data_IF_733679595506
#
_entry.id   IF_733679595506
#
_cell.length_a   1.000
_cell.length_b   1.000
_cell.length_c   1.000
_cell.angle_alpha   90.00
_cell.angle_beta   90.00
_cell.angle_gamma   90.00
#
_symmetry.space_group_name_H-M   'P 1'
#
loop_
_entity.id
_entity.type
_entity.pdbx_description
1 polymer ?
#
# COMPACT_ATOMS: atom_id res chain seq x y z
N UNK A 1 -1.53 -57.64 -35.35
CA UNK A 1 -2.25 -56.26 -35.04
C UNK A 1 -1.45 -55.66 -33.89
N UNK A 2 -0.35 -54.68 -34.42
CA UNK A 2 0.09 -54.14 -33.43
C UNK A 2 -0.94 -52.72 -32.86
N UNK A 3 -0.83 -52.49 -31.36
CA UNK A 3 -1.22 -51.50 -31.00
C UNK A 3 -1.06 -50.15 -31.26
N UNK A 4 -1.49 -49.09 -31.83
CA UNK A 4 -0.78 -47.83 -31.47
C UNK A 4 -0.69 -47.31 -30.55
N UNK A 5 0.21 -47.23 -29.77
CA UNK A 5 0.61 -46.59 -28.51
C UNK A 5 0.50 -44.67 -28.62
N UNK A 6 -0.43 -44.55 -28.26
CA UNK A 6 -0.38 -42.80 -28.93
C UNK A 6 0.32 -42.27 -27.83
N UNK A 7 1.58 -41.86 -28.30
CA UNK A 7 2.69 -40.86 -27.55
C UNK A 7 1.75 -39.54 -27.12
N UNK A 8 1.51 -39.54 -26.12
CA UNK A 8 0.90 -38.14 -25.54
C UNK A 8 2.25 -37.27 -25.82
N UNK A 9 2.29 -36.47 -26.63
CA UNK A 9 3.62 -35.61 -26.41
C UNK A 9 3.62 -35.03 -25.02
N UNK A 10 4.67 -34.56 -24.62
CA UNK A 10 5.11 -34.09 -23.38
C UNK A 10 4.41 -33.01 -23.47
N UNK A 11 4.79 -32.13 -24.81
CA UNK A 11 4.53 -30.67 -25.19
C UNK A 11 2.75 -30.13 -24.75
N UNK A 12 1.92 -31.58 -24.80
CA UNK A 12 0.36 -31.63 -24.47
C UNK A 12 0.36 -31.28 -23.60
N UNK A 13 1.07 -32.19 -22.48
CA UNK A 13 0.53 -32.02 -21.17
C UNK A 13 1.45 -30.77 -20.44
N UNK A 14 1.98 -30.31 -20.61
CA UNK A 14 3.16 -29.01 -20.45
C UNK A 14 2.06 -27.99 -20.70
N UNK A 15 1.33 -27.41 -22.07
CA UNK A 15 0.59 -26.74 -22.25
C UNK A 15 -0.43 -26.62 -20.93
N UNK A 16 -1.32 -27.68 -21.48
CA UNK A 16 -2.36 -28.06 -20.12
C UNK A 16 -2.15 -27.50 -19.08
N UNK A 17 -0.88 -27.94 -18.52
CA UNK A 17 -0.58 -27.69 -16.99
C UNK A 17 -0.36 -26.02 -17.31
N UNK A 18 -0.34 -25.41 -18.16
CA UNK A 18 0.36 -24.14 -18.29
C UNK A 18 -1.11 -23.45 -18.33
N UNK A 19 -1.83 -23.61 -19.23
CA UNK A 19 -3.01 -22.88 -19.10
C UNK A 19 -3.80 -23.16 -17.84
N UNK A 20 -4.09 -24.22 -17.16
CA UNK A 20 -4.63 -24.09 -15.84
C UNK A 20 -3.84 -23.58 -14.77
N UNK A 21 -2.46 -23.39 -14.68
CA UNK A 21 -1.63 -22.64 -13.95
C UNK A 21 -1.95 -21.18 -14.30
N UNK A 22 -2.34 -20.72 -15.33
CA UNK A 22 -2.30 -19.78 -15.92
C UNK A 22 -3.60 -19.30 -15.14
N UNK A 23 -4.90 -19.97 -15.38
CA UNK A 23 -6.29 -19.64 -15.03
C UNK A 23 -6.22 -19.70 -13.30
N UNK A 24 -5.68 -20.33 -12.59
CA UNK A 24 -6.08 -20.21 -11.28
C UNK A 24 -4.92 -19.15 -10.79
N UNK A 25 -3.74 -18.65 -11.50
CA UNK A 25 -2.91 -16.94 -10.93
C UNK A 25 -4.11 -16.20 -11.19
N UNK A 26 -4.48 -15.67 -12.38
CA UNK A 26 -5.17 -14.93 -13.04
C UNK A 26 -6.44 -14.10 -11.79
N UNK A 27 -6.94 -16.16 -11.83
CA UNK A 27 -8.54 -15.72 -10.97
C UNK A 27 -8.40 -15.58 -9.44
N UNK A 28 -7.43 -15.98 -8.95
CA UNK A 28 -6.36 -15.03 -7.33
C UNK A 28 -6.16 -14.15 -7.43
N UNK A 29 -5.34 -13.59 -8.77
CA UNK A 29 -5.48 -12.16 -8.65
C UNK A 29 -6.62 -11.17 -9.03
N UNK A 30 -8.00 -11.89 -9.54
CA UNK A 30 -9.10 -10.76 -9.90
C UNK A 30 -9.66 -11.04 -8.19
N UNK A 31 -9.34 -12.20 -7.32
CA UNK A 31 -10.02 -12.36 -6.23
C UNK A 31 -9.12 -11.05 -5.22
N UNK A 32 -8.51 -10.97 -5.42
CA UNK A 32 -7.23 -10.66 -4.09
C UNK A 32 -7.68 -8.80 -5.36
N UNK A 33 -7.87 -8.14 -5.70
CA UNK A 33 -7.81 -6.88 -6.67
C UNK A 33 -9.76 -6.62 -5.49
N UNK A 34 -11.17 -7.41 -5.88
CA UNK A 34 -11.70 -7.57 -5.43
C UNK A 34 -12.03 -7.69 -3.83
N UNK A 35 -11.27 -8.54 -2.90
CA UNK A 35 -11.31 -7.88 -1.93
C UNK A 35 -10.58 -6.73 -1.11
N UNK A 36 -9.60 -6.05 -2.17
CA UNK A 36 -9.12 -4.90 -1.49
C UNK A 36 -9.97 -3.95 -1.80
N UNK A 37 -11.05 -3.99 -2.96
CA UNK A 37 -11.81 -3.13 -3.08
C UNK A 37 -12.96 -2.96 -1.86
N UNK A 38 -13.09 -4.64 -1.54
CA UNK A 38 -14.04 -4.75 -0.43
C UNK A 38 -13.88 -4.13 1.11
N UNK A 39 -12.64 -4.24 1.52
CA UNK A 39 -12.13 -3.91 2.27
C UNK A 39 -11.88 -2.51 2.13
N UNK A 40 -11.44 -1.32 1.34
CA UNK A 40 -11.84 0.11 1.21
C UNK A 40 -13.26 0.37 1.05
N UNK A 41 -14.22 -0.21 1.12
CA UNK A 41 -15.48 0.02 0.89
C UNK A 41 -16.11 -0.12 2.29
N UNK A 42 -15.66 -1.22 3.37
CA UNK A 42 -15.85 -1.25 4.58
C UNK A 42 -14.92 -0.56 5.33
N UNK A 43 -14.52 0.37 4.74
CA UNK A 43 -14.00 1.19 5.85
C UNK A 43 -12.54 0.90 6.93
N UNK A 44 -11.90 -0.31 6.28
CA UNK A 44 -11.40 -1.19 7.14
C UNK A 44 -10.17 -0.32 6.68
N UNK A 45 -9.58 0.28 5.33
CA UNK A 45 -8.06 0.63 5.33
C UNK A 45 -8.36 2.07 4.05
N UNK A 46 -7.90 2.95 4.34
CA UNK A 46 -7.90 4.49 3.20
C UNK A 46 -7.38 4.14 2.30
N UNK A 47 -8.11 4.87 1.18
CA UNK A 47 -7.52 4.71 0.26
C UNK A 47 -6.00 5.55 0.16
N UNK A 48 -5.48 5.15 -0.60
CA UNK A 48 -4.33 5.72 -1.02
C UNK A 48 -3.75 7.14 -0.87
N UNK A 49 -5.01 7.61 -1.52
CA UNK A 49 -5.13 9.42 -2.08
C UNK A 49 -5.66 9.92 -0.55
N UNK A 50 -5.73 9.40 0.49
CA UNK A 50 -6.78 10.00 1.39
C UNK A 50 -5.74 10.90 2.43
N UNK A 51 -4.48 10.32 2.42
CA UNK A 51 -3.28 11.03 2.93
C UNK A 51 -3.23 12.72 2.38
N UNK A 52 -3.33 13.08 1.23
CA UNK A 52 -3.28 13.77 0.48
C UNK A 52 -4.38 14.40 0.61
N UNK A 53 -5.52 14.11 0.28
CA UNK A 53 -7.07 14.67 0.56
C UNK A 53 -6.91 15.44 1.54
N UNK A 54 -6.52 14.55 2.75
CA UNK A 54 -6.56 15.32 4.12
C UNK A 54 -5.50 16.65 4.60
N UNK A 55 -4.19 17.02 3.89
CA UNK A 55 -3.70 17.81 3.37
C UNK A 55 -4.29 19.32 2.96
N UNK A 56 -5.19 18.47 2.02
CA UNK A 56 -5.76 19.59 0.85
C UNK A 56 -7.13 20.22 1.26
N UNK A 57 -7.86 19.69 2.45
CA UNK A 57 -8.64 19.72 3.40
C UNK A 57 -8.31 20.98 4.22
N UNK A 58 -7.31 20.41 5.15
CA UNK A 58 -6.69 21.34 6.23
C UNK A 58 -6.37 22.33 5.79
N UNK A 59 -5.46 22.41 4.44
CA UNK A 59 -5.58 24.05 4.00
C UNK A 59 -6.11 24.66 3.10
N UNK A 60 -7.24 23.93 2.77
CA UNK A 60 -8.29 24.45 2.02
C UNK A 60 -9.19 25.77 2.32
N UNK A 61 -9.17 26.62 1.81
CA UNK A 61 -9.18 28.66 2.11
C UNK A 61 -8.25 29.43 2.64
N UNK A 62 -6.69 28.16 2.79
CA UNK A 62 -6.06 28.92 3.27
C UNK A 62 -5.78 29.76 4.72
N UNK A 63 -5.93 28.88 5.57
CA UNK A 63 -5.95 28.98 6.77
C UNK A 63 -5.01 30.03 7.54
N UNK A 64 -5.57 31.28 8.66
CA UNK A 64 -4.93 32.26 8.87
C UNK A 64 -4.00 31.06 10.22
N UNK A 65 -4.72 30.70 10.87
CA UNK A 65 -3.86 29.63 12.12
C UNK A 65 -3.86 28.18 11.68
N UNK A 66 -2.73 27.71 12.40
CA UNK A 66 -2.95 26.37 12.52
C UNK A 66 -3.81 25.55 13.60
N UNK A 67 -4.38 24.72 12.75
CA UNK A 67 -5.09 24.00 13.81
C UNK A 67 -5.04 22.53 13.85
N UNK A 68 -4.19 21.82 14.85
CA UNK A 68 -4.10 20.35 15.05
C UNK A 68 -4.80 19.46 14.48
N UNK A 69 -4.51 18.98 13.07
CA UNK A 69 -5.08 17.91 12.65
C UNK A 69 -5.80 16.44 13.95
N UNK A 70 -7.10 15.74 13.81
CA UNK A 70 -7.23 14.94 14.62
C UNK A 70 -5.84 13.43 14.13
N UNK A 71 -6.00 12.92 15.14
CA UNK A 71 -4.78 11.38 15.37
C UNK A 71 -5.25 10.37 14.24
N UNK A 72 -6.34 10.67 13.16
CA UNK A 72 -6.36 9.61 12.36
C UNK A 72 -6.07 10.40 10.90
N UNK A 73 -4.97 11.59 10.98
CA UNK A 73 -4.25 12.23 9.94
C UNK A 73 -3.19 11.58 9.71
N UNK A 74 -2.99 11.08 8.45
CA UNK A 74 -2.22 9.82 7.71
C UNK A 74 -1.02 10.58 7.26
N UNK A 75 -1.27 12.03 6.74
CA UNK A 75 0.55 13.19 6.61
C UNK A 75 0.67 12.79 8.24
N UNK A 76 2.46 13.54 7.39
CA UNK A 76 3.26 13.89 8.46
C UNK A 76 3.40 15.27 8.88
N UNK A 77 3.64 15.67 9.46
CA UNK A 77 3.18 17.55 9.86
C UNK A 77 4.56 17.85 11.27
N UNK A 78 5.17 18.78 10.90
CA UNK A 78 6.08 19.75 11.61
C UNK A 78 5.26 21.13 11.24
N UNK A 79 4.74 21.88 12.60
CA UNK A 79 5.02 23.38 12.86
C UNK A 79 6.49 24.05 13.39
N UNK A 80 6.72 24.82 12.80
CA UNK A 80 7.56 25.77 13.41
C UNK A 80 7.68 26.94 13.20
N UNK A 81 8.05 27.42 14.26
CA UNK A 81 8.08 28.97 14.14
C UNK A 81 8.81 29.80 13.19
N UNK A 82 9.11 31.22 13.30
CA UNK A 82 9.89 32.05 12.18
C UNK A 82 11.63 31.80 12.69
N UNK A 83 11.36 31.54 13.95
CA UNK A 83 13.20 31.00 14.50
C UNK A 83 13.44 29.65 13.90
N UNK A 84 12.64 28.69 13.44
CA UNK A 84 12.92 27.32 13.01
C UNK A 84 13.07 26.39 13.96
N UNK A 85 12.51 26.87 15.37
CA UNK A 85 12.19 25.84 16.40
C UNK A 85 10.83 25.05 16.34
N UNK A 86 10.66 24.00 16.69
CA UNK A 86 9.62 23.20 16.80
C UNK A 86 8.21 23.42 17.51
N UNK A 87 7.23 24.20 17.03
CA UNK A 87 6.28 24.54 18.28
C UNK A 87 5.21 22.87 18.45
N UNK A 88 5.22 22.13 16.84
CA UNK A 88 4.16 21.23 17.23
C UNK A 88 4.49 20.08 16.12
N UNK A 89 4.53 19.08 16.19
CA UNK A 89 4.68 17.67 15.46
C UNK A 89 4.07 16.29 15.77
N UNK A 90 3.55 15.30 14.78
CA UNK A 90 2.85 14.24 14.71
C UNK A 90 3.94 13.47 14.76
N UNK A 91 5.63 13.53 14.16
CA UNK A 91 6.40 12.79 13.93
C UNK A 91 7.53 13.15 14.84
N UNK A 92 8.39 12.00 15.20
CA UNK A 92 9.49 11.80 16.09
C UNK A 92 10.82 11.47 15.47
N UNK A 93 11.96 11.70 16.24
CA UNK A 93 13.34 11.27 15.83
C UNK A 93 13.19 11.85 14.03
N UNK A 94 14.07 10.83 13.47
CA UNK A 94 14.79 10.41 12.18
C UNK A 94 13.22 11.58 11.42
N UNK A 95 12.06 11.19 11.60
CA UNK A 95 11.18 11.66 10.37
C UNK A 95 10.85 13.51 10.54
N UNK A 96 11.69 13.70 12.48
CA UNK A 96 11.31 15.12 12.37
C UNK A 96 12.36 16.01 11.65
N UNK A 97 13.66 15.56 11.72
CA UNK A 97 14.56 15.53 11.43
C UNK A 97 14.53 15.99 9.58
N UNK A 98 13.92 15.06 9.38
CA UNK A 98 13.43 14.91 7.85
C UNK A 98 12.95 16.46 7.60
N UNK A 99 11.60 16.11 8.31
CA UNK A 99 11.01 17.28 8.00
C UNK A 99 11.43 19.12 8.38
N UNK A 100 12.42 19.23 9.12
CA UNK A 100 13.40 20.33 9.60
C UNK A 100 14.48 20.48 8.84
N UNK A 101 15.07 19.54 8.11
CA UNK A 101 15.75 19.02 6.86
C UNK A 101 15.00 20.13 5.65
N UNK A 102 14.16 19.85 5.65
CA UNK A 102 12.89 20.78 4.12
C UNK A 102 12.73 22.02 4.44
N UNK A 103 12.49 22.05 5.68
CA UNK A 103 12.47 23.59 5.67
C UNK A 103 13.75 24.37 5.75
N UNK A 104 14.68 23.70 6.32
CA UNK A 104 15.92 24.49 6.07
C UNK A 104 16.76 24.79 4.26
N UNK A 105 16.06 23.65 3.94
CA UNK A 105 16.79 23.29 2.42
C UNK A 105 15.29 24.15 1.53
N UNK A 106 14.64 24.07 1.68
CA UNK A 106 13.47 24.97 1.02
C UNK A 106 12.97 24.19 -0.15
N UNK A 107 13.22 22.99 0.29
CA UNK A 107 12.97 21.82 -0.73
C UNK A 107 11.49 21.56 -0.65
N UNK A 108 10.70 21.45 -2.22
CA UNK A 108 9.73 21.27 -2.56
C UNK A 108 9.61 19.88 -3.42
N UNK A 109 9.00 19.11 -2.71
CA UNK A 109 8.82 17.64 -3.56
C UNK A 109 7.31 17.50 -4.02
N UNK A 110 6.86 16.52 -4.72
CA UNK A 110 5.67 16.86 -4.92
C UNK A 110 4.98 16.17 -3.70
N UNK A 111 5.19 15.25 -3.31
CA UNK A 111 4.63 14.58 -2.11
C UNK A 111 4.88 15.68 -0.27
N UNK A 112 4.87 16.97 -0.49
CA UNK A 112 5.49 18.14 0.30
C UNK A 112 4.95 18.98 0.14
N UNK A 113 4.39 19.70 1.32
CA UNK A 113 3.56 21.27 1.29
C UNK A 113 4.49 22.02 1.99
N UNK A 114 4.77 23.20 2.01
CA UNK A 114 5.27 24.31 3.24
C UNK A 114 4.56 24.93 2.91
N UNK A 115 3.80 25.74 4.60
CA UNK A 115 2.66 26.53 4.09
C UNK A 115 3.09 27.77 5.46
N UNK A 116 2.96 28.87 5.10
CA UNK A 116 3.56 29.91 6.06
C UNK A 116 2.37 30.63 6.49
N UNK A 117 1.77 30.23 7.84
CA UNK A 117 0.72 31.04 8.35
C UNK A 117 0.93 32.86 8.55
N UNK A 118 -0.13 33.61 8.89
CA UNK A 118 0.17 34.90 9.33
C UNK A 118 0.95 35.40 10.56
N UNK A 119 1.05 34.39 11.53
CA UNK A 119 1.94 34.43 12.38
C UNK A 119 3.47 34.38 12.23
N UNK A 120 4.04 33.88 10.96
CA UNK A 120 5.10 33.67 10.32
C UNK A 120 4.85 32.12 10.74
N UNK A 121 4.08 31.54 11.77
CA UNK A 121 4.79 30.33 11.97
C UNK A 121 4.82 29.39 9.88
N UNK A 122 5.61 28.32 10.32
CA UNK A 122 5.55 27.68 8.93
C UNK A 122 5.41 25.95 8.92
N UNK A 123 3.74 25.69 8.38
CA UNK A 123 3.99 23.87 8.70
C UNK A 123 4.49 23.01 7.33
N UNK A 124 5.51 21.75 7.17
CA UNK A 124 5.64 21.58 6.77
C UNK A 124 5.19 20.04 6.60
N UNK A 125 4.61 19.62 5.65
CA UNK A 125 3.54 18.45 5.37
C UNK A 125 4.19 17.72 4.75
N UNK A 126 4.40 16.11 4.81
CA UNK A 126 4.65 15.27 4.22
C UNK A 126 3.67 14.35 4.00
N UNK A 127 3.35 13.67 2.79
CA UNK A 127 2.43 12.67 2.59
C UNK A 127 2.61 11.40 1.76
N UNK A 128 2.17 9.90 2.12
CA UNK A 128 2.56 9.54 1.41
C UNK A 128 1.55 8.51 0.48
N UNK A 129 1.61 8.39 -1.09
CA UNK A 129 0.78 7.93 -1.66
C UNK A 129 0.35 6.19 -1.15
N UNK A 130 -0.08 5.50 0.18
CA UNK A 130 0.09 4.35 0.48
C UNK A 130 -1.45 3.40 1.14
N UNK A 131 -1.55 2.77 1.07
CA UNK A 131 -3.05 2.28 1.48
C UNK A 131 -2.52 1.64 3.57
N UNK A 132 -3.40 2.39 4.17
CA UNK A 132 -2.90 2.28 5.97
C UNK A 132 -4.05 2.05 6.06
N UNK A 133 -4.52 1.04 7.30
CA UNK A 133 -5.44 1.02 8.09
C UNK A 133 -6.27 2.31 8.71
N UNK A 134 -7.68 2.17 9.02
CA UNK A 134 -8.35 2.97 9.32
C UNK A 134 -8.28 3.28 10.33
N UNK A 135 -7.79 2.20 11.59
CA UNK A 135 -7.69 1.89 12.65
C UNK A 135 -6.40 2.47 13.62
N UNK A 136 -5.94 3.31 13.74
CA UNK A 136 -4.69 3.81 14.18
C UNK A 136 -3.93 2.72 15.07
N UNK A 137 -4.64 2.00 16.48
CA UNK A 137 -3.96 0.92 17.02
C UNK A 137 -3.02 -0.01 16.11
N UNK A 138 -4.02 -0.33 14.93
CA UNK A 138 -3.44 -1.21 13.63
C UNK A 138 -1.89 -0.85 13.10
N UNK A 139 -2.26 0.38 12.80
CA UNK A 139 -1.49 1.25 11.95
C UNK A 139 -0.01 1.41 12.59
N UNK A 140 -0.24 1.56 14.07
CA UNK A 140 1.24 1.68 14.95
C UNK A 140 1.97 0.06 15.25
N UNK A 141 0.89 -0.96 15.37
CA UNK A 141 1.55 -2.28 15.24
C UNK A 141 1.98 -3.15 14.29
N UNK A 142 1.52 -2.85 13.49
CA UNK A 142 1.43 -3.80 11.94
C UNK A 142 2.06 -3.03 10.73
N UNK A 143 3.10 -3.53 10.11
CA UNK A 143 3.30 -2.63 9.11
C UNK A 143 2.44 -2.37 8.08
N UNK A 144 2.39 -1.15 7.25
CA UNK A 144 2.09 -0.92 6.29
C UNK A 144 0.80 -1.79 5.68
N UNK A 145 -0.57 -1.37 5.73
CA UNK A 145 -1.38 -2.64 4.87
C UNK A 145 -1.10 -3.05 3.37
N UNK A 146 -0.51 -2.44 2.81
CA UNK A 146 -0.45 -2.44 1.20
C UNK A 146 0.93 -4.06 0.87
N UNK A 147 2.20 -3.60 2.15
CA UNK A 147 3.24 -4.89 2.04
C UNK A 147 2.55 -6.24 2.66
N UNK A 148 1.75 -6.01 3.64
CA UNK A 148 0.70 -7.35 4.23
C UNK A 148 -0.28 -7.64 2.70
N UNK A 149 -0.75 -7.03 1.93
CA UNK A 149 -1.25 -7.29 0.96
C UNK A 149 -0.83 -8.13 0.07
N UNK A 150 0.60 -7.56 -0.33
CA UNK A 150 1.28 -8.09 -1.36
C UNK A 150 1.69 -9.23 -1.12
N UNK A 151 2.07 -9.39 0.16
CA UNK A 151 2.45 -11.31 1.49
C UNK A 151 1.18 -12.17 1.09
N UNK A 152 -0.02 -11.67 1.10
CA UNK A 152 -1.18 -12.58 0.87
C UNK A 152 -1.17 -13.12 -0.82
N UNK A 153 -0.91 -12.39 -1.56
CA UNK A 153 -0.34 -12.71 -3.29
C UNK A 153 0.79 -13.80 -3.46
N UNK A 154 1.68 -13.39 -2.86
CA UNK A 154 2.72 -14.69 -3.05
C UNK A 154 2.36 -15.63 -2.17
N UNK A 155 1.64 -15.47 -1.55
CA UNK A 155 1.22 -16.79 -0.39
C UNK A 155 0.35 -17.43 -1.05
N UNK A 156 -0.47 -17.11 -1.89
CA UNK A 156 -1.82 -17.52 -2.79
C UNK A 156 -1.42 -18.25 -4.46
N UNK A 157 0.04 -17.38 -4.92
CA UNK A 157 0.55 -17.82 -5.80
C UNK A 157 1.53 -19.27 -5.49
N UNK A 158 1.97 -19.20 -3.85
CA UNK A 158 2.82 -20.44 -4.04
C UNK A 158 2.14 -21.48 -3.28
N UNK A 159 0.92 -21.08 -2.59
CA UNK A 159 -0.07 -22.79 -2.23
C UNK A 159 -0.70 -22.92 -4.27
N UNK A 160 -0.96 -22.28 -5.13
CA UNK A 160 -1.43 -22.39 -6.66
C UNK A 160 -0.46 -23.04 -6.81
N UNK A 161 0.64 -23.26 -7.16
CA UNK A 161 1.93 -23.84 -7.49
C UNK A 161 1.95 -25.30 -6.90
N UNK A 162 1.61 -25.24 -5.59
CA UNK A 162 2.08 -26.36 -4.95
C UNK A 162 1.18 -27.45 -5.11
N UNK A 163 -0.23 -26.43 -5.30
CA UNK A 163 -1.85 -27.52 -5.69
C UNK A 163 -1.61 -28.05 -6.96
N UNK A 164 -0.66 -27.41 -7.74
CA UNK A 164 -0.83 -28.08 -9.24
C UNK A 164 0.00 -28.78 -9.21
N UNK A 165 1.31 -28.64 -8.81
CA UNK A 165 2.22 -29.55 -8.73
C UNK A 165 1.90 -31.21 -8.63
N UNK A 166 1.32 -31.09 -7.12
CA UNK A 166 0.64 -32.17 -6.22
C UNK A 166 -0.52 -32.90 -7.26
N UNK A 167 -1.33 -32.16 -7.71
CA UNK A 167 -2.57 -32.76 -8.98
C UNK A 167 -2.09 -33.27 -9.67
N UNK A 168 -1.07 -32.87 -10.46
CA UNK A 168 -0.58 -33.31 -11.72
C UNK A 168 0.20 -35.19 -11.63
N UNK A 169 0.68 -35.22 -10.37
CA UNK A 169 1.19 -36.31 -9.77
C UNK A 169 0.05 -37.37 -9.81
N UNK A 170 -1.14 -37.14 -9.20
CA UNK A 170 -2.64 -37.89 -8.95
C UNK A 170 -2.86 -38.41 -10.36
N UNK A 171 -2.62 -37.19 -11.55
CA UNK A 171 -3.32 -37.83 -13.01
C UNK A 171 -2.27 -38.78 -14.00
N UNK A 172 -0.85 -38.49 -13.49
CA UNK A 172 0.12 -39.56 -14.04
C UNK A 172 -0.18 -40.86 -13.66
N UNK A 173 -0.57 -41.23 -12.69
CA UNK A 173 -1.11 -42.85 -12.06
C UNK A 173 -2.19 -43.16 -12.17
N UNK A 174 -3.14 -42.38 -13.20
CA UNK A 174 -4.32 -42.91 -13.57
C UNK A 174 -4.38 -43.37 -15.37
N UNK A 175 -3.35 -43.11 -15.57
CA UNK A 175 -3.18 -43.42 -17.05
C UNK A 175 -2.53 -44.29 -17.36
#
# INVERSE_FOLDING_TARGET
MAKRQHSISLSFVLLRFTIIMLGCMLSCFIIWLTTLQLLEKKDFIYHGSVSNQQVEKMLAGKPLNFIPPNNNFLAKYALFNKSGEILESNVEGKELEILTMYLKENINDIHSLQYTYQDESTVVIRWNYRREFINPTLRNILPPFEYLWWGTLIIAWILCLIFNTYGSDIILLQN
#
